data_IF_856932394659
#
_entry.id   IF_856932394659
#
_cell.length_a   1.000
_cell.length_b   1.000
_cell.length_c   1.000
_cell.angle_alpha   90.00
_cell.angle_beta   90.00
_cell.angle_gamma   90.00
#
_symmetry.space_group_name_H-M   'P 1'
#
loop_
_entity.id
_entity.type
_entity.pdbx_description
1 polymer ?
#
# COMPACT_ATOMS: atom_id res chain seq x y z
N UNK A 1 31.11 8.79 -24.63
CA UNK A 1 30.42 7.84 -23.27
C UNK A 1 28.58 8.66 -23.36
N UNK A 2 27.76 7.55 -23.74
CA UNK A 2 26.56 8.18 -23.59
C UNK A 2 26.17 8.11 -22.37
N UNK A 3 25.59 9.31 -21.72
CA UNK A 3 25.02 9.67 -20.59
C UNK A 3 23.74 8.74 -20.72
N UNK A 4 23.55 7.44 -19.96
CA UNK A 4 22.31 7.01 -19.65
C UNK A 4 21.25 7.74 -19.71
N UNK A 5 20.12 7.70 -20.29
CA UNK A 5 19.02 8.24 -19.53
C UNK A 5 18.06 7.15 -18.73
N UNK A 6 18.92 7.14 -17.48
CA UNK A 6 18.13 6.69 -16.34
C UNK A 6 16.71 7.06 -16.71
N UNK A 7 15.77 6.38 -16.40
CA UNK A 7 14.15 6.68 -16.03
C UNK A 7 14.89 7.39 -14.61
N UNK A 8 14.97 8.15 -14.40
CA UNK A 8 14.83 8.59 -12.50
C UNK A 8 13.49 8.85 -12.20
N UNK A 9 12.49 8.72 -13.06
CA UNK A 9 11.13 9.10 -12.67
C UNK A 9 10.46 7.60 -12.56
N UNK A 10 11.12 6.33 -12.41
CA UNK A 10 10.64 5.27 -12.54
C UNK A 10 10.81 4.66 -11.06
N UNK A 11 10.27 4.10 -10.04
CA UNK A 11 10.01 2.60 -9.10
C UNK A 11 10.30 1.31 -9.57
N UNK A 12 11.11 0.37 -9.03
CA UNK A 12 10.83 -1.16 -9.06
C UNK A 12 9.50 -1.50 -8.21
N UNK A 13 8.92 -1.83 -8.52
CA UNK A 13 7.94 -2.88 -7.43
C UNK A 13 8.39 -4.36 -7.71
N UNK A 14 8.44 -4.60 -6.28
CA UNK A 14 8.90 -5.65 -5.77
C UNK A 14 8.14 -7.23 -6.04
N UNK A 15 6.75 -7.09 -6.47
CA UNK A 15 5.79 -8.02 -6.66
C UNK A 15 6.25 -8.69 -8.40
N UNK A 16 6.79 -7.79 -9.12
CA UNK A 16 7.60 -7.86 -10.14
C UNK A 16 8.84 -8.85 -10.13
N UNK A 17 9.40 -9.46 -8.96
CA UNK A 17 10.91 -10.31 -8.65
C UNK A 17 9.84 -11.24 -7.04
N UNK A 18 9.04 -11.87 -7.62
CA UNK A 18 8.56 -12.74 -6.81
C UNK A 18 9.07 -14.11 -5.99
N UNK A 19 9.60 -13.92 -4.67
CA UNK A 19 10.32 -15.00 -4.33
C UNK A 19 11.74 -14.78 -4.14
N UNK A 20 12.54 -13.59 -4.81
CA UNK A 20 13.39 -12.96 -4.87
C UNK A 20 14.01 -12.39 -3.16
N UNK A 21 15.16 -12.17 -2.85
CA UNK A 21 15.38 -11.86 -0.92
C UNK A 21 15.70 -10.29 -1.53
N UNK A 22 15.13 -9.41 -0.71
CA UNK A 22 14.99 -7.99 -0.52
C UNK A 22 16.61 -7.45 -1.14
N UNK A 23 17.38 -7.90 -0.63
CA UNK A 23 18.84 -7.67 -0.81
C UNK A 23 19.03 -8.01 -2.37
N UNK A 24 18.72 -8.84 -2.47
CA UNK A 24 19.24 -9.14 -4.59
C UNK A 24 18.42 -8.41 -5.11
N UNK A 25 17.05 -7.84 -5.03
CA UNK A 25 15.70 -6.66 -5.47
C UNK A 25 16.19 -5.60 -5.55
N UNK A 26 17.15 -5.18 -4.52
CA UNK A 26 17.53 -4.22 -4.13
C UNK A 26 19.01 -3.79 -4.97
N UNK A 27 20.07 -4.81 -4.89
CA UNK A 27 21.17 -4.97 -5.39
C UNK A 27 20.51 -4.71 -7.41
N UNK A 28 19.71 -5.51 -8.14
CA UNK A 28 19.33 -5.72 -8.97
C UNK A 28 18.43 -4.12 -9.83
N UNK A 29 17.79 -4.01 -9.04
CA UNK A 29 17.11 -2.12 -9.17
C UNK A 29 17.98 -1.46 -9.08
N UNK A 30 19.05 -1.12 -8.47
CA UNK A 30 19.84 0.28 -8.37
C UNK A 30 21.29 -0.53 -9.79
N UNK A 31 21.37 -1.29 -9.73
CA UNK A 31 22.02 -1.84 -11.38
C UNK A 31 21.66 -1.71 -12.70
N UNK A 32 19.87 -1.93 -12.14
CA UNK A 32 19.04 -1.51 -13.87
C UNK A 32 19.15 0.07 -13.91
N UNK A 33 19.01 0.93 -12.86
CA UNK A 33 19.22 2.17 -12.55
C UNK A 33 18.12 2.97 -12.24
N UNK A 34 16.98 2.12 -11.61
CA UNK A 34 15.96 2.66 -10.80
C UNK A 34 16.35 3.45 -9.71
N UNK A 35 15.79 4.03 -9.64
CA UNK A 35 15.88 5.19 -7.79
C UNK A 35 14.71 5.29 -6.85
N UNK A 36 13.80 4.66 -7.43
CA UNK A 36 12.75 4.43 -6.16
C UNK A 36 12.54 2.95 -6.35
N UNK A 37 11.53 2.45 -5.23
CA UNK A 37 11.32 1.23 -5.00
C UNK A 37 10.31 0.77 -4.46
N UNK A 38 9.30 0.33 -4.38
CA UNK A 38 7.42 0.09 -4.06
C UNK A 38 7.83 -1.92 -3.57
N UNK A 39 7.40 -1.51 -2.25
CA UNK A 39 7.97 -2.65 -1.51
C UNK A 39 6.15 -2.89 -1.15
N UNK A 40 6.35 -4.61 -0.35
CA UNK A 40 4.85 -4.86 0.02
C UNK A 40 5.58 -5.72 1.37
N UNK A 41 4.44 -5.33 2.02
CA UNK A 41 4.57 -5.93 3.87
C UNK A 41 5.35 -7.38 3.66
N UNK A 42 4.72 -7.96 2.84
CA UNK A 42 5.49 -9.64 2.62
C UNK A 42 7.10 -9.96 2.74
N UNK A 43 7.34 -8.75 1.72
CA UNK A 43 9.09 -8.29 1.97
C UNK A 43 10.07 -8.31 3.29
N UNK A 44 9.07 -7.23 4.15
CA UNK A 44 9.34 -7.38 5.59
C UNK A 44 9.46 -8.07 6.34
N UNK A 45 8.64 -9.34 6.02
CA UNK A 45 8.33 -10.43 7.33
C UNK A 45 9.94 -10.74 7.85
N UNK A 46 11.01 -10.92 7.23
CA UNK A 46 12.01 -11.23 7.81
C UNK A 46 13.01 -10.34 8.18
N UNK A 47 12.89 -8.66 7.61
CA UNK A 47 13.94 -8.04 7.59
C UNK A 47 12.89 -6.80 8.43
N UNK A 48 13.83 -6.02 9.48
CA UNK A 48 12.75 -4.99 10.30
C UNK A 48 12.86 -3.87 9.46
N UNK A 49 11.98 -3.24 9.66
CA UNK A 49 11.93 -1.76 8.28
C UNK A 49 12.78 -1.15 8.12
N UNK A 50 13.88 -0.49 9.66
CA UNK A 50 14.42 0.35 9.93
C UNK A 50 16.13 -0.51 8.79
N UNK A 51 15.98 -1.95 8.91
CA UNK A 51 17.06 -2.28 8.27
C UNK A 51 16.91 -2.52 6.88
N UNK A 52 15.82 -2.62 6.53
CA UNK A 52 15.06 -2.39 5.08
C UNK A 52 15.22 -1.09 4.75
N UNK A 53 15.07 -0.24 5.12
CA UNK A 53 15.45 1.20 4.63
C UNK A 53 17.29 1.63 4.85
N UNK A 54 17.77 1.41 5.13
CA UNK A 54 19.38 1.07 5.49
C UNK A 54 19.95 0.82 4.11
N UNK A 55 19.55 -0.76 4.02
CA UNK A 55 20.13 -1.36 2.79
C UNK A 55 19.45 -0.81 1.16
N UNK A 56 17.92 -0.09 1.64
CA UNK A 56 17.83 0.59 0.11
C UNK A 56 19.17 1.84 -0.16
N UNK A 57 18.77 2.66 1.27
CA UNK A 57 19.62 3.54 0.91
C UNK A 57 21.07 3.53 0.24
N UNK A 58 21.74 1.96 0.59
CA UNK A 58 22.96 1.77 0.63
C UNK A 58 23.25 1.38 -0.92
N UNK A 59 22.01 0.90 -1.37
CA UNK A 59 21.79 1.17 -2.79
C UNK A 59 21.62 2.38 -3.51
N UNK A 60 20.99 3.60 -3.00
CA UNK A 60 20.74 4.83 -3.61
C UNK A 60 19.35 4.41 -3.89
N UNK A 61 18.83 4.11 -3.42
CA UNK A 61 17.00 3.35 -3.50
C UNK A 61 16.13 4.30 -2.83
N UNK A 62 15.54 5.02 -3.25
CA UNK A 62 14.33 5.73 -2.23
C UNK A 62 12.98 4.63 -1.66
N UNK A 63 12.60 4.11 -1.14
CA UNK A 63 11.22 3.71 -1.09
C UNK A 63 9.97 4.88 -1.29
N UNK A 64 9.04 4.23 -2.02
CA UNK A 64 8.06 5.71 -3.00
C UNK A 64 6.90 5.00 -2.00
N UNK A 65 6.92 3.77 -1.99
CA UNK A 65 5.15 2.97 -1.40
C UNK A 65 5.86 1.79 -0.79
N UNK A 66 4.50 1.27 0.35
CA UNK A 66 4.53 0.52 0.93
C UNK A 66 3.25 -0.33 0.60
N UNK A 67 3.09 -1.67 0.13
CA UNK A 67 1.61 -1.80 -0.38
C UNK A 67 0.72 -3.43 1.07
N UNK A 68 0.01 -3.86 0.57
CA UNK A 68 -0.54 -5.21 1.23
C UNK A 68 -1.07 -4.92 2.40
N UNK A 69 -1.44 -3.56 2.73
CA UNK A 69 -2.74 -3.88 3.73
C UNK A 69 -4.05 -3.19 3.34
N UNK A 70 -4.17 -3.06 4.18
CA UNK A 70 -6.17 -2.60 4.22
C UNK A 70 -6.78 -3.77 4.60
N UNK A 71 -7.92 -4.30 3.55
CA UNK A 71 -8.91 -5.53 3.94
C UNK A 71 -9.87 -5.21 5.30
N UNK A 72 -10.40 -4.12 5.03
CA UNK A 72 -11.18 -3.69 6.13
C UNK A 72 -12.50 -4.63 6.32
N UNK A 73 -13.25 -4.94 5.35
CA UNK A 73 -14.54 -6.05 5.27
C UNK A 73 -14.71 -7.29 5.69
N UNK A 74 -15.66 -7.29 6.83
CA UNK A 74 -15.81 -8.61 7.90
C UNK A 74 -16.99 -8.54 7.99
N UNK A 75 -17.51 -10.09 8.21
CA UNK A 75 -18.77 -10.14 8.97
C UNK A 75 -18.93 -9.66 10.06
N UNK A 76 -17.89 -10.01 11.12
CA UNK A 76 -17.89 -9.78 12.31
C UNK A 76 -16.91 -8.67 12.97
N UNK A 77 -17.65 -7.91 14.28
CA UNK A 77 -16.97 -6.41 14.47
C UNK A 77 -15.64 -6.45 15.06
N UNK A 78 -15.38 -7.56 15.75
CA UNK A 78 -13.77 -8.30 16.35
C UNK A 78 -13.15 -7.79 14.86
N UNK A 79 -13.04 -8.49 13.75
CA UNK A 79 -13.11 -9.02 12.78
C UNK A 79 -12.23 -7.79 12.37
N UNK A 80 -13.47 -6.67 12.00
CA UNK A 80 -12.85 -5.66 11.25
C UNK A 80 -12.18 -4.49 11.78
N UNK A 81 -12.35 -4.68 13.98
CA UNK A 81 -11.09 -3.79 14.31
C UNK A 81 -9.86 -4.27 14.47
N UNK A 82 -10.01 -5.45 14.33
CA UNK A 82 -8.38 -6.32 14.04
C UNK A 82 -7.91 -5.84 12.74
N UNK A 83 -8.83 -5.46 11.37
CA UNK A 83 -8.05 -4.96 10.39
C UNK A 83 -7.56 -3.48 10.66
N UNK A 84 -8.33 -2.67 11.03
CA UNK A 84 -7.52 -1.12 11.19
C UNK A 84 -6.93 -1.48 12.27
N UNK A 85 -6.25 -2.50 13.18
CA UNK A 85 -5.27 -2.19 14.02
C UNK A 85 -4.25 -3.16 13.30
N UNK A 86 -4.04 -3.70 12.16
CA UNK A 86 -3.20 -4.17 10.95
C UNK A 86 -2.78 -3.35 10.23
N UNK A 87 -3.82 -2.17 9.88
CA UNK A 87 -3.63 -1.10 9.28
C UNK A 87 -2.74 0.02 9.81
N UNK A 88 -2.83 0.39 11.03
CA UNK A 88 -2.32 0.84 11.99
C UNK A 88 -0.93 0.62 12.12
N UNK A 89 -0.55 -0.59 12.33
CA UNK A 89 0.78 -1.27 12.36
C UNK A 89 1.30 -0.95 11.00
N UNK A 90 1.01 -1.32 9.84
CA UNK A 90 1.37 -0.73 8.17
C UNK A 90 1.52 0.85 8.04
N UNK A 91 1.18 1.40 8.70
CA UNK A 91 1.73 2.72 8.83
C UNK A 91 2.68 3.46 9.59
N UNK A 92 2.62 2.90 10.17
CA UNK A 92 4.22 2.72 11.31
C UNK A 92 5.05 1.92 10.35
N UNK A 93 4.98 0.92 10.19
CA UNK A 93 6.43 0.19 9.21
C UNK A 93 6.47 1.27 8.40
N UNK A 94 5.28 1.43 7.34
CA UNK A 94 5.65 2.83 6.22
C UNK A 94 6.51 3.89 6.87
N UNK A 95 6.12 4.57 7.63
CA UNK A 95 6.69 5.57 8.76
C UNK A 95 8.27 5.33 8.88
N UNK A 96 8.17 3.97 9.26
CA UNK A 96 9.85 3.75 10.15
C UNK A 96 10.88 3.03 8.69
N UNK A 97 10.31 2.63 7.39
CA UNK A 97 10.94 2.48 6.38
C UNK A 97 10.98 3.64 5.51
N UNK A 98 10.51 4.66 5.81
CA UNK A 98 10.59 6.14 4.88
C UNK A 98 9.54 5.96 3.79
N UNK A 99 9.16 5.02 3.35
CA UNK A 99 7.60 5.06 2.62
C UNK A 99 6.39 6.73 2.71
N UNK A 100 5.98 6.88 1.82
CA UNK A 100 5.26 8.13 2.32
C UNK A 100 3.80 8.13 1.86
N UNK A 101 3.55 6.54 1.26
CA UNK A 101 2.59 6.06 0.62
C UNK A 101 2.26 4.39 0.80
N UNK A 102 1.17 4.40 1.91
CA UNK A 102 0.55 3.16 1.79
C UNK A 102 -0.62 2.80 0.93
N UNK A 103 -0.42 1.79 0.40
CA UNK A 103 -1.46 1.14 -0.93
C UNK A 103 -2.40 0.22 -0.17
N UNK A 104 -3.70 0.56 -0.34
CA UNK A 104 -4.38 0.18 0.53
C UNK A 104 -5.80 -0.89 -1.18
N UNK A 105 -5.77 -1.93 -0.34
CA UNK A 105 -6.60 -2.97 -0.72
C UNK A 105 -8.00 -2.78 0.14
N UNK A 106 -9.30 -2.40 -0.70
CA UNK A 106 -10.32 -2.04 0.49
C UNK A 106 -10.71 -3.14 1.15
N UNK A 107 -10.87 -4.72 0.55
CA UNK A 107 -11.34 -6.17 1.06
C UNK A 107 -12.56 -6.26 0.47
N UNK A 108 -12.80 -7.63 0.41
CA UNK A 108 -14.11 -8.12 -0.19
C UNK A 108 -14.36 -9.39 0.60
N UNK A 109 -15.64 -9.83 0.53
CA UNK A 109 -15.87 -11.45 1.50
C UNK A 109 -17.36 -11.77 1.26
N UNK A 110 -17.50 -12.75 0.26
CA UNK A 110 -18.64 -13.12 0.20
C UNK A 110 -20.13 -13.05 0.80
N UNK A 111 -19.78 -13.16 2.45
CA UNK A 111 -20.66 -13.10 3.68
C UNK A 111 -21.09 -11.46 3.34
N UNK A 112 -20.93 -10.54 3.23
CA UNK A 112 -20.89 -9.15 2.70
C UNK A 112 -21.07 -8.29 1.62
N UNK A 113 -22.46 -8.34 1.17
CA UNK A 113 -23.06 -7.48 -0.11
C UNK A 113 -22.11 -6.41 -0.69
N UNK A 114 -21.79 -6.05 -1.58
CA UNK A 114 -20.75 -4.78 -2.42
C UNK A 114 -21.12 -3.70 -1.24
N UNK A 115 -22.29 -3.11 -1.67
CA UNK A 115 -22.58 -1.75 -1.11
C UNK A 115 -22.15 -1.32 0.69
N UNK A 116 -22.29 -2.56 1.41
CA UNK A 116 -22.36 -2.82 2.22
C UNK A 116 -20.46 -2.79 2.32
N UNK A 117 -20.10 -3.53 2.12
CA UNK A 117 -18.59 -3.70 1.83
C UNK A 117 -17.97 -2.53 1.80
N UNK A 118 -18.09 -1.53 0.90
CA UNK A 118 -17.75 -0.59 0.50
C UNK A 118 -18.00 0.62 1.49
N UNK A 119 -19.24 0.74 2.33
CA UNK A 119 -18.89 1.24 3.84
C UNK A 119 -18.34 1.14 4.49
N UNK A 120 -17.96 -0.46 4.78
CA UNK A 120 -16.93 -0.82 5.83
C UNK A 120 -15.62 -0.38 5.31
N UNK A 121 -15.08 -0.54 3.87
CA UNK A 121 -13.96 -0.04 3.86
C UNK A 121 -13.92 1.62 4.00
N UNK A 122 -15.33 2.47 4.19
CA UNK A 122 -15.01 3.86 3.84
C UNK A 122 -14.69 4.11 6.00
N UNK A 123 -15.58 3.37 6.41
CA UNK A 123 -15.39 3.54 7.86
C UNK A 123 -14.03 3.07 8.80
N UNK A 124 -13.77 1.99 7.90
CA UNK A 124 -12.48 1.66 7.90
C UNK A 124 -10.78 2.78 7.88
N UNK A 125 -11.38 3.21 6.78
CA UNK A 125 -10.17 4.56 6.51
C UNK A 125 -10.16 5.21 6.95
N UNK A 126 -11.69 5.97 7.22
CA UNK A 126 -12.39 6.83 8.40
C UNK A 126 -11.60 6.50 9.84
N UNK A 127 -11.91 5.61 9.94
CA UNK A 127 -11.56 5.16 11.35
C UNK A 127 -9.30 4.98 11.99
N UNK A 128 -8.47 4.66 10.63
CA UNK A 128 -7.39 4.65 10.96
C UNK A 128 -6.58 6.09 9.92
N UNK A 129 -7.33 7.02 9.17
CA UNK A 129 -7.11 8.36 8.52
C UNK A 129 -6.25 9.67 9.68
N UNK A 130 -7.00 9.40 11.01
CA UNK A 130 -5.73 10.74 12.01
C UNK A 130 -4.43 9.77 12.25
N UNK A 131 -4.09 8.25 12.58
CA UNK A 131 -2.94 7.59 12.49
C UNK A 131 -1.99 8.02 11.25
N UNK A 132 -2.57 7.71 10.20
CA UNK A 132 -1.60 7.58 8.88
C UNK A 132 -1.25 9.57 8.92
N UNK A 133 -2.23 10.26 9.22
CA UNK A 133 -1.60 11.88 9.09
C UNK A 133 -0.95 12.25 10.17
N UNK A 134 -1.48 11.69 11.52
CA UNK A 134 0.30 11.91 11.91
C UNK A 134 1.32 11.46 11.99
N UNK A 135 1.09 10.07 11.53
CA UNK A 135 2.55 9.72 10.62
C UNK A 135 3.25 10.21 10.04
N UNK A 136 2.48 11.39 9.04
CA UNK A 136 2.43 11.64 8.08
C UNK A 136 2.48 10.87 6.34
N UNK A 137 1.84 9.72 6.71
CA UNK A 137 1.35 8.56 5.38
C UNK A 137 0.47 8.91 4.99
N UNK A 138 0.35 9.01 3.22
CA UNK A 138 -0.84 8.76 2.40
C UNK A 138 -1.52 7.59 2.34
N UNK A 139 -2.39 7.22 2.44
CA UNK A 139 -3.48 6.23 2.36
C UNK A 139 -3.82 5.93 0.31
N UNK A 140 -3.29 5.46 -0.35
CA UNK A 140 -4.00 5.25 -1.58
C UNK A 140 -4.60 3.99 -1.47
N UNK A 141 -5.90 4.78 -2.17
CA UNK A 141 -7.21 3.54 -2.24
C UNK A 141 -6.83 2.71 -3.59
N UNK A 142 -6.62 1.68 -3.86
CA UNK A 142 -6.59 0.97 -4.97
C UNK A 142 -8.30 0.39 -5.48
N UNK A 143 -7.99 1.08 -7.19
CA UNK A 143 -9.43 -0.15 -6.96
C UNK A 143 -8.76 -1.29 -8.21
N UNK A 144 -9.58 -2.49 -7.43
CA UNK A 144 -8.90 -3.72 -7.77
C UNK A 144 -10.10 -4.19 -9.70
N UNK A 145 -9.19 -4.99 -10.15
CA UNK A 145 -10.20 -5.71 -11.31
C UNK A 145 -11.14 -6.10 -11.13
N UNK A 146 -12.54 -6.17 -11.81
CA UNK A 146 -13.90 -6.48 -11.02
C UNK A 146 -13.73 -7.85 -10.91
N UNK A 147 -13.09 -8.55 -11.60
CA UNK A 147 -13.11 -10.45 -10.92
C UNK A 147 -12.89 -10.32 -9.68
N UNK A 148 -12.20 -9.89 -8.72
CA UNK A 148 -11.76 -9.70 -8.06
C UNK A 148 -13.36 -9.16 -6.60
N UNK A 149 -14.04 -8.73 -7.41
CA UNK A 149 -15.53 -8.01 -6.44
C UNK A 149 -15.32 -8.23 -5.33
N UNK A 150 -15.24 -10.16 -4.84
CA UNK A 150 -16.23 -10.53 -3.89
C UNK A 150 -15.18 -11.49 -3.17
N UNK A 151 -14.41 -11.40 -3.90
CA UNK A 151 -12.77 -11.96 -2.48
C UNK A 151 -11.86 -11.16 -2.29
N UNK A 152 -11.79 -10.10 -3.32
CA UNK A 152 -10.26 -9.33 -3.40
C UNK A 152 -10.29 -7.91 -2.67
N UNK A 153 -11.43 -6.91 -3.07
CA UNK A 153 -11.35 -6.07 -3.25
C UNK A 153 -12.85 -5.54 -3.54
N UNK A 154 -14.14 -4.57 -2.72
CA UNK A 154 -15.40 -4.38 -3.44
C UNK A 154 -15.38 -2.71 -3.66
N UNK A 155 -14.30 -2.29 -4.02
CA UNK A 155 -13.82 -1.32 -5.08
C UNK A 155 -13.20 -1.76 -6.32
N UNK A 156 -13.38 -1.24 -7.24
CA UNK A 156 -13.48 -1.99 -9.05
C UNK A 156 -13.26 -0.65 -9.69
N UNK A 157 -13.80 0.36 -9.35
CA UNK A 157 -14.25 1.34 -10.32
C UNK A 157 -13.36 2.50 -9.79
N UNK A 158 -12.41 3.59 -10.30
CA UNK A 158 -12.27 4.98 -10.23
C UNK A 158 -13.00 5.47 -9.46
N UNK A 159 -14.05 5.38 -9.51
CA UNK A 159 -15.59 6.24 -9.62
C UNK A 159 -15.57 6.29 -7.70
N UNK A 160 -15.65 4.85 -7.73
CA UNK A 160 -16.33 3.86 -6.15
C UNK A 160 -14.83 4.68 -5.24
N UNK A 161 -13.59 4.10 -4.87
CA UNK A 161 -12.73 4.92 -4.92
C UNK A 161 -12.96 6.36 -4.77
N UNK A 162 -12.81 7.50 -5.84
CA UNK A 162 -13.41 8.63 -6.04
C UNK A 162 -14.37 9.38 -4.72
N UNK A 163 -15.26 8.00 -4.39
CA UNK A 163 -16.57 8.71 -3.63
C UNK A 163 -16.04 8.26 -2.62
N UNK A 164 -15.39 7.57 -2.10
CA UNK A 164 -14.91 7.39 -0.30
C UNK A 164 -13.98 8.19 -0.05
N UNK A 165 -12.64 9.15 -1.20
CA UNK A 165 -11.77 9.89 -1.26
C UNK A 165 -12.81 11.18 -0.86
N UNK A 166 -14.02 11.53 -1.72
CA UNK A 166 -14.33 12.81 -1.43
C UNK A 166 -15.38 12.79 0.01
N UNK A 167 -15.73 11.27 0.39
CA UNK A 167 -16.43 11.21 1.66
C UNK A 167 -15.57 11.38 3.26
N UNK A 168 -14.76 11.25 2.72
CA UNK A 168 -13.43 11.25 3.65
C UNK A 168 -12.94 12.68 4.49
N UNK A 169 -12.85 13.01 3.01
CA UNK A 169 -11.97 14.99 2.84
C UNK A 169 -11.35 14.62 3.49
N UNK A 170 -9.95 14.27 3.22
CA UNK A 170 -9.07 14.25 3.97
C UNK A 170 -7.64 14.50 3.20
N UNK A 171 -6.80 15.22 2.65
CA UNK A 171 -5.52 15.07 2.07
C UNK A 171 -4.64 13.79 2.41
N UNK A 172 -4.29 13.42 3.55
CA UNK A 172 -4.34 12.19 3.76
C UNK A 172 -5.08 10.95 2.81
N UNK A 173 -6.04 10.59 2.42
CA UNK A 173 -6.56 9.64 1.75
C UNK A 173 -6.58 10.26 0.05
N UNK A 174 -6.29 9.11 -0.92
CA UNK A 174 -6.50 9.31 -2.10
C UNK A 174 -6.63 8.24 -3.18
N UNK A 175 -6.76 8.23 -4.48
CA UNK A 175 -6.39 6.93 -5.43
C UNK A 175 -5.58 7.16 -5.94
N UNK A 176 -5.38 5.67 -5.78
CA UNK A 176 -3.94 4.97 -6.69
C UNK A 176 -4.42 4.22 -7.94
N UNK A 177 -3.89 5.45 -8.91
CA UNK A 177 -4.11 5.09 -10.86
C UNK A 177 -3.11 3.92 -11.16
N UNK A 178 -3.97 2.49 -11.60
CA UNK A 178 -3.20 1.35 -11.41
C UNK A 178 -3.33 1.24 -13.32
#
# INVERSE_FOLDING_TARGET
MAESDSPSNLSLNTASAPGMPLTDVARAAAEAGFRGISLWLHDLESVPPAEAASLLKDHGLKPVSLWGAGYFVASGAIAREQARTRVRRAIDTAAALGAPILGITCGATPEVDLPMARRQAMDGLHAVEPHARGAQIRLAIEPMHPMLADTGSAVNLLEQANKIVTAIDSPWVGTCVD
#
